data_IF_070680807446
#
_entry.id   IF_070680807446
#
_cell.length_a   1.000
_cell.length_b   1.000
_cell.length_c   1.000
_cell.angle_alpha   90.00
_cell.angle_beta   90.00
_cell.angle_gamma   90.00
#
_symmetry.space_group_name_H-M   'P 1'
#
loop_
_entity.id
_entity.type
_entity.pdbx_description
1 polymer ?
#
# COMPACT_ATOMS: atom_id res chain seq x y z
N UNK A 1 13.24 -25.82 0.88
CA UNK A 1 11.73 -24.83 1.12
C UNK A 1 11.16 -24.46 2.43
N UNK A 2 9.99 -24.15 2.69
CA UNK A 2 9.78 -23.91 4.36
C UNK A 2 9.46 -25.29 4.98
N UNK A 3 9.53 -24.83 6.27
CA UNK A 3 9.44 -26.07 7.03
C UNK A 3 8.05 -26.34 7.65
N UNK A 4 7.13 -27.21 6.19
CA UNK A 4 5.41 -27.20 6.28
C UNK A 4 5.04 -28.57 5.53
N UNK A 5 4.35 -28.91 5.89
CA UNK A 5 3.95 -30.31 5.26
C UNK A 5 2.70 -29.99 4.33
N UNK A 6 2.33 -30.76 3.44
CA UNK A 6 1.06 -30.31 2.40
C UNK A 6 1.33 -30.38 1.28
N UNK A 7 0.89 -29.89 0.22
CA UNK A 7 0.96 -29.72 -0.88
C UNK A 7 2.05 -28.71 -1.42
N UNK A 8 2.94 -29.45 -1.99
CA UNK A 8 4.29 -28.65 -2.49
C UNK A 8 4.50 -28.17 -3.71
N UNK A 9 5.04 -26.66 -3.92
CA UNK A 9 4.94 -26.34 -5.03
C UNK A 9 5.85 -26.64 -5.84
N UNK A 10 7.25 -27.28 -5.43
CA UNK A 10 8.15 -27.77 -6.17
C UNK A 10 8.22 -29.29 -6.96
N UNK A 11 7.81 -29.79 -5.32
CA UNK A 11 8.00 -31.30 -5.83
C UNK A 11 6.53 -32.10 -6.19
N UNK A 12 5.27 -31.51 -5.67
CA UNK A 12 4.05 -32.10 -6.50
C UNK A 12 3.59 -31.33 -7.61
N UNK A 13 3.82 -29.87 -7.67
CA UNK A 13 3.06 -29.19 -8.87
C UNK A 13 4.37 -28.84 -9.97
N UNK A 14 5.07 -29.02 -9.73
CA UNK A 14 6.28 -29.40 -10.80
C UNK A 14 6.84 -27.50 -10.56
N UNK A 15 6.46 -26.47 -10.22
CA UNK A 15 6.51 -25.16 -10.13
C UNK A 15 7.65 -24.59 -9.42
N UNK A 16 8.92 -24.09 -9.76
CA UNK A 16 10.03 -23.72 -8.66
C UNK A 16 9.90 -22.01 -8.98
N UNK A 17 9.04 -21.74 -8.44
CA UNK A 17 8.53 -20.73 -7.79
C UNK A 17 9.88 -19.40 -7.43
N UNK A 18 11.03 -20.12 -6.42
CA UNK A 18 12.03 -19.53 -6.32
C UNK A 18 13.20 -19.27 -7.22
N UNK A 19 13.12 -20.11 -8.98
CA UNK A 19 13.57 -20.07 -9.49
C UNK A 19 13.42 -19.03 -10.59
N UNK A 20 11.77 -18.73 -10.35
CA UNK A 20 11.10 -17.92 -11.15
C UNK A 20 11.80 -16.73 -10.24
N UNK A 21 11.49 -16.48 -9.28
CA UNK A 21 11.86 -15.13 -8.60
C UNK A 21 13.15 -14.71 -8.80
N UNK A 22 13.93 -15.17 -9.08
CA UNK A 22 15.44 -15.48 -9.28
C UNK A 22 16.20 -15.24 -10.52
N UNK A 23 15.44 -15.62 -11.65
CA UNK A 23 15.70 -15.42 -12.95
C UNK A 23 14.59 -13.77 -12.98
N UNK A 24 13.84 -13.62 -12.10
CA UNK A 24 13.34 -12.42 -12.75
C UNK A 24 11.95 -12.57 -13.80
N UNK A 25 11.69 -13.41 -13.64
CA UNK A 25 10.66 -14.21 -14.86
C UNK A 25 9.21 -13.60 -14.15
N UNK A 26 9.00 -13.14 -12.99
CA UNK A 26 7.97 -12.44 -12.20
C UNK A 26 8.70 -11.35 -11.63
N UNK A 27 7.21 -10.25 -11.53
CA UNK A 27 7.21 -8.86 -10.76
C UNK A 27 7.02 -8.93 -9.55
N UNK A 28 5.63 -9.78 -9.28
CA UNK A 28 5.87 -10.06 -7.62
C UNK A 28 5.59 -11.15 -6.97
N UNK A 29 4.87 -11.82 -6.15
CA UNK A 29 4.61 -12.84 -5.64
C UNK A 29 3.72 -12.84 -4.64
N UNK A 30 2.63 -13.39 -4.69
CA UNK A 30 1.18 -13.79 -3.67
C UNK A 30 1.04 -15.13 -3.45
N UNK A 31 2.08 -15.27 -2.33
CA UNK A 31 1.68 -17.04 -1.72
C UNK A 31 0.30 -16.59 -1.08
N UNK A 32 -0.39 -18.18 -0.51
CA UNK A 32 -1.63 -18.58 -0.34
C UNK A 32 -1.31 -18.58 1.12
N UNK A 33 -0.99 -17.76 1.61
CA UNK A 33 -0.87 -18.33 3.49
C UNK A 33 -2.51 -17.80 4.44
N UNK A 34 -2.93 -19.18 4.01
CA UNK A 34 -4.38 -18.76 4.55
C UNK A 34 -4.51 -19.43 6.12
N UNK A 35 -3.60 -20.17 6.27
CA UNK A 35 -4.12 -20.96 7.99
C UNK A 35 -3.30 -20.05 8.52
N UNK A 36 -3.90 -20.13 10.21
CA UNK A 36 -3.58 -19.27 11.48
C UNK A 36 -2.00 -19.58 11.73
N UNK A 37 -1.50 -18.58 12.42
CA UNK A 37 -0.67 -18.53 13.32
C UNK A 37 -0.27 -19.78 14.58
N UNK A 38 -0.20 -20.92 14.54
CA UNK A 38 0.59 -21.87 15.03
C UNK A 38 -0.27 -23.09 14.53
N UNK A 39 -0.21 -23.23 12.83
CA UNK A 39 -0.71 -24.34 12.48
C UNK A 39 -0.09 -25.35 12.36
N UNK A 40 -0.35 -26.69 12.58
CA UNK A 40 0.53 -27.88 12.85
C UNK A 40 1.50 -28.11 11.64
N UNK A 41 0.89 -27.62 9.87
CA UNK A 41 1.22 -28.36 8.88
C UNK A 41 1.78 -27.00 8.04
N UNK A 42 0.92 -26.11 8.32
CA UNK A 42 1.37 -24.67 7.31
C UNK A 42 1.13 -23.78 8.25
N UNK A 43 1.96 -22.88 9.09
CA UNK A 43 2.20 -22.59 9.88
C UNK A 43 2.19 -20.99 9.79
N UNK A 44 1.59 -20.08 9.39
CA UNK A 44 1.32 -19.00 9.16
C UNK A 44 2.80 -17.69 9.64
N UNK A 45 3.27 -18.04 10.54
CA UNK A 45 4.45 -17.37 10.75
C UNK A 45 5.97 -17.77 9.98
N UNK A 46 5.93 -18.88 10.62
CA UNK A 46 7.42 -19.70 9.97
C UNK A 46 7.05 -19.05 8.56
N UNK A 47 5.83 -19.10 7.66
CA UNK A 47 5.62 -19.22 5.49
C UNK A 47 5.72 -17.75 5.49
N UNK A 48 5.37 -16.74 6.12
CA UNK A 48 5.91 -15.51 5.93
C UNK A 48 7.09 -15.37 6.56
N UNK A 49 7.47 -15.51 7.30
CA UNK A 49 9.31 -14.93 7.66
C UNK A 49 10.18 -16.21 6.66
N UNK A 50 9.56 -17.23 6.19
CA UNK A 50 10.39 -17.89 5.02
C UNK A 50 10.30 -16.84 3.65
N UNK A 51 8.48 -16.86 3.24
CA UNK A 51 8.56 -15.50 2.03
C UNK A 51 9.42 -14.37 2.18
N UNK A 52 9.31 -13.17 3.21
CA UNK A 52 10.19 -12.60 3.82
C UNK A 52 11.90 -12.28 3.08
N UNK A 53 12.53 -14.03 3.24
CA UNK A 53 13.98 -14.00 3.06
C UNK A 53 13.85 -14.37 1.59
N UNK A 54 12.86 -14.87 1.00
CA UNK A 54 13.36 -15.50 -0.31
C UNK A 54 13.06 -14.98 -1.83
N UNK A 55 12.26 -13.92 -1.45
CA UNK A 55 11.61 -12.43 -2.83
C UNK A 55 12.59 -11.92 -4.14
N UNK A 56 13.62 -12.28 -3.66
CA UNK A 56 15.05 -11.51 -4.54
C UNK A 56 14.87 -10.23 -4.48
N UNK A 57 13.97 -9.09 -3.92
CA UNK A 57 13.92 -7.85 -4.38
C UNK A 57 12.23 -7.41 -4.68
N UNK A 58 11.50 -8.51 -4.95
CA UNK A 58 10.30 -8.54 -5.46
C UNK A 58 9.12 -8.45 -4.27
N UNK A 59 8.70 -7.18 -4.41
CA UNK A 59 7.45 -7.01 -3.69
C UNK A 59 6.64 -8.66 -3.54
N UNK A 60 6.40 -8.58 -2.08
CA UNK A 60 5.68 -9.56 -1.56
C UNK A 60 4.16 -9.47 -0.85
N UNK A 61 3.59 -9.94 -2.07
CA UNK A 61 1.98 -9.94 -1.05
C UNK A 61 1.44 -10.71 -0.43
N UNK A 62 1.03 -11.10 0.62
CA UNK A 62 0.37 -11.80 1.73
C UNK A 62 -1.18 -12.59 1.18
N UNK A 63 -1.04 -13.63 0.62
CA UNK A 63 -2.48 -14.12 -0.09
C UNK A 63 -3.11 -14.21 1.69
N UNK A 64 -4.43 -13.45 1.95
CA UNK A 64 -4.61 -13.88 3.16
C UNK A 64 -6.45 -14.35 2.86
N UNK A 65 -6.63 -15.53 3.91
CA UNK A 65 -8.07 -16.22 4.21
C UNK A 65 -8.72 -15.14 5.42
N UNK A 66 -9.84 -14.30 4.78
CA UNK A 66 -10.30 -13.64 5.84
C UNK A 66 -11.53 -14.14 6.67
N UNK A 67 -11.81 -15.13 6.56
CA UNK A 67 -12.29 -16.35 6.87
C UNK A 67 -12.04 -17.02 8.48
N UNK A 68 -10.84 -17.73 7.70
CA UNK A 68 -9.93 -18.35 8.88
C UNK A 68 -9.01 -17.40 9.62
N UNK A 69 -8.91 -16.44 9.17
CA UNK A 69 -8.33 -15.31 10.22
C UNK A 69 -8.99 -14.66 11.56
N UNK A 70 -10.42 -14.22 10.97
CA UNK A 70 -11.29 -14.05 11.97
C UNK A 70 -11.73 -15.10 13.08
N UNK A 71 -11.58 -16.68 12.38
CA UNK A 71 -12.40 -17.43 13.21
C UNK A 71 -11.03 -18.17 14.12
N UNK A 72 -9.80 -17.64 13.94
CA UNK A 72 -8.55 -18.45 14.07
C UNK A 72 -8.57 -17.40 15.85
N UNK A 73 -8.21 -18.25 17.04
CA UNK A 73 -8.11 -17.43 18.00
C UNK A 73 -6.36 -17.45 17.91
N UNK A 74 -6.25 -15.91 18.94
CA UNK A 74 -4.61 -15.77 19.06
C UNK A 74 -4.15 -16.37 20.09
N UNK A 75 -3.13 -16.94 19.58
CA UNK A 75 -2.24 -18.11 20.63
C UNK A 75 -1.56 -17.58 21.64
N UNK A 76 -1.57 -15.79 22.06
CA UNK A 76 -1.20 -15.44 23.12
C UNK A 76 -2.27 -14.93 24.15
N UNK A 77 -3.47 -14.76 23.50
CA UNK A 77 -4.79 -13.93 24.03
C UNK A 77 -5.77 -14.59 23.46
N UNK A 78 -6.54 -15.80 23.66
CA UNK A 78 -7.38 -16.52 22.99
C UNK A 78 -9.24 -15.90 23.05
N UNK A 79 -9.42 -14.49 23.58
CA UNK A 79 -10.22 -13.69 23.98
C UNK A 79 -10.67 -12.88 22.17
N UNK A 80 -9.80 -12.72 21.86
CA UNK A 80 -9.48 -12.04 20.26
C UNK A 80 -8.75 -13.09 18.84
N UNK A 81 -8.90 -13.07 18.00
CA UNK A 81 -8.77 -13.39 16.12
C UNK A 81 -7.43 -12.62 16.46
N UNK A 82 -6.91 -13.91 15.11
CA UNK A 82 -5.93 -13.41 14.78
C UNK A 82 -5.22 -12.40 14.12
N UNK A 83 -6.53 -11.22 13.73
CA UNK A 83 -6.14 -10.40 12.52
C UNK A 83 -5.26 -9.38 13.16
N UNK A 84 -4.58 -8.65 14.15
CA UNK A 84 -4.01 -7.80 15.06
C UNK A 84 -2.74 -8.31 14.83
N UNK A 85 -2.61 -9.90 14.97
CA UNK A 85 -1.49 -10.61 15.43
C UNK A 85 -0.49 -10.59 13.66
N UNK A 86 -1.59 -11.08 12.88
CA UNK A 86 -1.12 -11.11 11.33
C UNK A 86 -0.65 -9.78 10.85
N UNK A 87 -1.51 -8.86 10.69
CA UNK A 87 -0.87 -7.83 10.09
C UNK A 87 0.35 -7.05 10.74
N UNK A 88 0.92 -7.26 12.56
CA UNK A 88 1.71 -6.75 12.95
C UNK A 88 3.04 -7.42 12.14
N UNK A 89 3.10 -8.77 12.40
CA UNK A 89 4.15 -9.75 11.22
C UNK A 89 3.80 -9.21 10.05
N UNK A 90 3.03 -8.71 9.25
CA UNK A 90 3.54 -8.30 7.95
C UNK A 90 3.81 -6.83 7.76
N UNK A 91 3.66 -5.70 8.84
CA UNK A 91 4.05 -4.66 9.10
C UNK A 91 6.12 -4.88 9.36
N UNK A 92 6.31 -5.69 10.49
CA UNK A 92 7.30 -5.92 11.08
C UNK A 92 8.51 -6.95 9.82
N UNK A 93 8.15 -7.24 8.70
CA UNK A 93 8.64 -8.32 8.34
C UNK A 93 9.16 -6.54 6.58
N UNK A 94 10.60 -7.09 6.57
CA UNK A 94 11.09 -6.93 5.63
C UNK A 94 10.46 -6.96 3.71
N UNK A 95 10.08 -6.58 3.07
CA UNK A 95 10.00 -6.96 1.60
C UNK A 95 8.29 -6.88 1.55
N UNK A 96 7.79 -7.32 2.75
CA UNK A 96 6.05 -7.53 2.28
C UNK A 96 5.16 -6.29 2.19
N UNK A 97 4.71 -6.02 1.14
CA UNK A 97 4.51 -4.97 0.23
C UNK A 97 2.89 -4.56 0.70
N UNK A 98 2.33 -5.55 1.20
CA UNK A 98 0.52 -5.57 1.54
C UNK A 98 -0.03 -6.96 1.24
N UNK A 99 -1.05 -7.25 1.41
CA UNK A 99 -2.21 -8.02 1.26
C UNK A 99 -2.63 -8.27 0.27
N UNK A 100 -3.39 -9.27 -0.01
CA UNK A 100 -4.26 -9.61 -1.26
C UNK A 100 -5.42 -10.40 -0.25
N UNK A 101 -6.13 -10.22 -0.12
CA UNK A 101 -7.55 -10.47 0.89
C UNK A 101 -8.83 -12.10 0.15
N UNK A 102 -8.54 -13.23 0.51
CA UNK A 102 -9.43 -14.09 -0.06
C UNK A 102 -10.44 -14.16 0.98
N UNK A 103 -11.65 -14.14 0.48
CA UNK A 103 -12.16 -13.78 -0.86
C UNK A 103 -12.73 -12.57 -0.79
N UNK A 104 -12.85 -11.43 -1.70
CA UNK A 104 -13.94 -10.00 -1.75
C UNK A 104 -14.92 -10.09 -0.66
N UNK A 105 -16.55 -11.35 -1.29
CA UNK A 105 -17.45 -11.49 -0.43
C UNK A 105 -17.49 -11.24 1.31
N UNK A 106 -16.20 -12.29 1.82
CA UNK A 106 -16.44 -11.74 3.40
C UNK A 106 -16.11 -10.65 3.42
N UNK A 107 -15.15 -9.83 2.89
CA UNK A 107 -15.24 -8.67 3.06
C UNK A 107 -15.75 -7.70 2.90
N UNK A 108 -16.61 -7.65 2.10
CA UNK A 108 -17.92 -6.87 1.78
C UNK A 108 -19.27 -7.46 2.61
N UNK A 109 -19.28 -8.12 3.10
CA UNK A 109 -20.27 -8.86 4.58
C UNK A 109 -19.79 -8.78 6.06
N UNK A 110 -18.46 -8.07 6.10
CA UNK A 110 -18.00 -7.70 7.01
C UNK A 110 -17.82 -8.89 8.06
N UNK A 111 -17.19 -10.15 7.00
CA UNK A 111 -17.21 -11.31 8.24
C UNK A 111 -16.34 -10.94 9.33
N UNK A 112 -16.95 -11.44 10.67
CA UNK A 112 -16.32 -11.43 12.03
C UNK A 112 -15.69 -9.92 11.74
N UNK A 113 -16.30 -8.85 11.51
CA UNK A 113 -15.68 -7.62 11.84
C UNK A 113 -14.39 -7.33 10.93
N UNK A 114 -14.11 -7.82 9.77
CA UNK A 114 -13.00 -7.69 9.47
C UNK A 114 -12.55 -6.45 8.70
N UNK A 115 -13.69 -6.10 8.07
CA UNK A 115 -13.82 -4.98 7.18
C UNK A 115 -13.54 -3.51 7.93
N UNK A 116 -14.31 -3.44 9.32
CA UNK A 116 -14.78 -2.50 9.98
C UNK A 116 -13.16 -2.27 11.03
N UNK A 117 -12.46 -3.25 11.51
CA UNK A 117 -11.52 -3.34 11.56
C UNK A 117 -10.10 -3.39 11.21
N UNK A 118 -10.23 -3.78 9.66
CA UNK A 118 -9.27 -3.60 8.65
C UNK A 118 -9.11 -1.77 8.32
N UNK A 119 -10.42 -1.04 8.35
CA UNK A 119 -10.50 0.47 8.06
C UNK A 119 -10.35 1.10 9.18
N UNK A 120 -10.36 1.10 10.26
CA UNK A 120 -10.14 2.05 12.06
C UNK A 120 -8.80 1.68 12.37
N UNK A 121 -8.36 0.31 12.09
CA UNK A 121 -7.26 0.38 12.91
C UNK A 121 -5.56 -0.14 11.68
N UNK A 122 -5.98 -0.69 10.37
CA UNK A 122 -4.92 -1.14 9.88
C UNK A 122 -5.06 -0.47 8.68
N UNK A 123 -5.77 0.42 7.96
CA UNK A 123 -5.89 0.85 6.70
C UNK A 123 -6.54 2.34 6.82
N UNK A 124 -5.94 3.11 7.88
CA UNK A 124 -6.17 4.44 8.17
C UNK A 124 -6.04 5.31 7.21
N UNK A 125 -5.33 5.39 6.27
CA UNK A 125 -5.03 6.22 5.05
C UNK A 125 -4.65 5.93 4.13
N UNK A 126 -5.09 6.47 2.52
CA UNK A 126 -4.56 6.12 1.77
C UNK A 126 -2.88 5.51 1.74
N UNK A 127 -2.27 4.76 0.75
CA UNK A 127 -1.07 4.30 0.67
C UNK A 127 -0.71 4.21 -0.74
N UNK A 128 0.60 4.33 -1.28
CA UNK A 128 1.09 4.30 -2.27
C UNK A 128 1.42 2.59 -2.53
N UNK A 129 1.43 2.06 -3.93
CA UNK A 129 1.52 0.62 -4.21
C UNK A 129 2.69 0.10 -4.44
N UNK A 130 3.57 -0.74 -4.00
CA UNK A 130 4.98 -0.82 -3.80
C UNK A 130 5.29 -0.77 -5.19
N UNK A 131 6.88 0.12 -5.35
CA UNK A 131 8.06 0.10 -6.24
C UNK A 131 8.43 -0.93 -7.03
N UNK A 132 8.59 -1.02 -8.32
CA UNK A 132 9.03 -2.11 -9.06
C UNK A 132 10.16 -1.45 -10.02
N UNK A 133 11.18 -0.89 -9.26
CA UNK A 133 12.34 -0.23 -9.71
C UNK A 133 13.30 -1.11 -10.72
N UNK A 134 13.38 -2.61 -10.67
CA UNK A 134 13.55 -3.61 -11.69
C UNK A 134 12.87 -3.35 -13.19
N UNK A 135 11.69 -2.63 -13.36
CA UNK A 135 11.11 -2.42 -14.60
C UNK A 135 11.66 -1.05 -14.78
N UNK A 136 11.23 -0.17 -14.74
CA UNK A 136 11.42 1.46 -14.04
C UNK A 136 11.54 1.92 -12.66
N UNK A 137 13.09 2.81 -12.28
CA UNK A 137 12.97 3.45 -11.33
C UNK A 137 13.62 5.24 -11.88
N UNK A 138 12.68 5.48 -12.86
CA UNK A 138 13.01 7.07 -12.86
C UNK A 138 11.67 7.98 -12.46
N UNK A 139 11.31 8.64 -11.69
CA UNK A 139 10.38 8.99 -11.59
C UNK A 139 9.88 10.40 -12.16
N UNK A 140 8.34 10.75 -12.86
CA UNK A 140 8.17 11.61 -13.77
C UNK A 140 8.61 13.01 -13.43
N UNK A 141 8.00 14.15 -13.75
CA UNK A 141 8.74 15.48 -13.71
C UNK A 141 7.75 16.12 -12.79
N UNK A 142 8.20 17.38 -11.45
CA UNK A 142 7.02 17.31 -10.51
C UNK A 142 6.14 18.43 -11.22
N UNK A 143 5.00 18.69 -10.75
CA UNK A 143 3.60 19.01 -11.37
C UNK A 143 4.28 20.02 -11.41
N UNK A 144 3.51 21.08 -12.62
CA UNK A 144 3.88 22.82 -12.53
C UNK A 144 2.51 23.49 -12.47
N UNK A 145 2.80 24.83 -12.13
CA UNK A 145 2.05 25.76 -12.47
C UNK A 145 0.90 25.64 -11.69
N UNK A 146 1.57 25.52 -10.02
CA UNK A 146 0.76 25.18 -9.14
C UNK A 146 -0.31 26.45 -8.60
N UNK A 147 -1.55 26.14 -8.42
CA UNK A 147 -2.36 27.85 -8.47
C UNK A 147 -3.27 27.51 -7.14
N UNK A 148 -3.65 28.75 -6.45
CA UNK A 148 -4.68 28.36 -5.52
C UNK A 148 -5.89 29.61 -6.39
N UNK A 149 -7.14 28.87 -6.51
CA UNK A 149 -8.09 29.86 -7.09
C UNK A 149 -9.41 29.16 -6.53
N UNK A 150 -10.48 30.35 -6.54
CA UNK A 150 -11.87 30.48 -5.90
C UNK A 150 -12.72 29.96 -7.46
N UNK A 151 -13.56 28.67 -7.09
CA UNK A 151 -14.53 29.04 -8.08
C UNK A 151 -15.80 29.31 -7.17
N UNK A 152 -16.96 28.94 -8.39
CA UNK A 152 -18.23 29.37 -7.76
C UNK A 152 -18.84 27.95 -6.68
N UNK A 153 -18.22 26.62 -6.59
CA UNK A 153 -18.52 25.62 -5.53
C UNK A 153 -17.41 25.73 -4.55
N UNK A 154 -16.20 26.59 -4.64
CA UNK A 154 -15.20 26.54 -3.23
C UNK A 154 -14.00 26.73 -3.90
N UNK A 155 -12.98 26.66 -3.01
CA UNK A 155 -11.54 26.50 -3.11
C UNK A 155 -10.90 25.50 -3.94
N UNK A 156 -9.99 25.75 -4.38
CA UNK A 156 -9.15 24.90 -5.20
C UNK A 156 -7.94 24.91 -5.19
N UNK A 157 -6.58 23.73 -5.06
CA UNK A 157 -5.44 23.81 -5.80
C UNK A 157 -5.85 23.08 -7.44
N UNK A 158 -5.08 23.83 -7.87
CA UNK A 158 -4.99 23.69 -9.54
C UNK A 158 -3.73 23.06 -9.75
N UNK A 159 -2.66 22.21 -10.76
CA UNK A 159 -1.95 22.14 -11.49
C UNK A 159 -1.90 21.71 -13.00
N UNK A 160 -0.76 21.99 -13.66
CA UNK A 160 -0.66 21.19 -14.91
C UNK A 160 0.49 20.00 -14.44
N UNK A 161 0.14 19.11 -15.48
CA UNK A 161 0.83 18.15 -15.56
C UNK A 161 2.24 17.97 -15.53
N UNK A 162 3.33 17.37 -15.73
CA UNK A 162 4.84 17.74 -15.94
C UNK A 162 4.55 17.12 -17.48
N UNK A 163 5.68 18.28 -18.42
CA UNK A 163 5.58 16.60 -19.67
C UNK A 163 6.86 15.63 -19.87
N UNK A 164 6.06 14.53 -20.09
CA UNK A 164 7.11 13.52 -20.25
C UNK A 164 7.71 13.23 -21.40
N UNK A 165 8.98 12.73 -21.30
CA UNK A 165 9.80 12.73 -22.41
C UNK A 165 9.53 11.07 -22.70
N UNK A 166 9.06 10.48 -22.28
CA UNK A 166 8.66 8.56 -22.55
C UNK A 166 7.41 8.32 -22.01
N UNK A 167 7.07 7.25 -22.59
CA UNK A 167 5.59 7.06 -21.94
C UNK A 167 5.60 6.57 -20.60
N UNK A 168 6.82 5.79 -20.22
CA UNK A 168 7.09 5.66 -18.91
C UNK A 168 7.10 6.82 -17.84
N UNK A 169 8.07 8.10 -18.37
CA UNK A 169 8.16 9.56 -17.47
C UNK A 169 6.14 9.96 -17.70
N UNK A 170 5.15 9.11 -17.88
CA UNK A 170 4.36 10.57 -17.64
C UNK A 170 3.64 10.04 -16.99
N UNK A 171 2.98 11.27 -16.03
CA UNK A 171 2.44 11.35 -14.99
C UNK A 171 1.16 10.62 -14.92
N UNK A 172 0.41 9.83 -14.32
CA UNK A 172 -0.68 9.03 -14.63
C UNK A 172 -1.30 8.96 -12.95
N UNK A 173 -0.80 9.81 -12.20
CA UNK A 173 -1.79 9.88 -10.67
C UNK A 173 -1.05 11.29 -10.24
N UNK A 174 -1.68 12.07 -9.41
CA UNK A 174 -0.71 12.95 -8.30
C UNK A 174 -1.43 12.13 -6.81
N UNK A 175 -0.29 13.09 -5.78
CA UNK A 175 -0.74 13.13 -4.67
C UNK A 175 -0.40 14.03 -3.81
N UNK A 176 -1.63 13.77 -3.31
CA UNK A 176 -1.83 15.45 -2.28
C UNK A 176 -1.54 15.11 -1.23
N UNK A 177 -0.68 15.66 -0.46
CA UNK A 177 -0.76 15.61 1.35
C UNK A 177 -1.18 16.83 1.70
N UNK A 178 -1.26 16.54 3.17
CA UNK A 178 -1.56 17.52 3.81
C UNK A 178 -0.71 17.87 5.41
N UNK A 179 -0.12 19.00 5.53
CA UNK A 179 0.91 19.47 6.92
C UNK A 179 0.05 20.39 7.63
N UNK A 180 0.30 20.58 8.82
CA UNK A 180 -0.14 21.23 9.85
C UNK A 180 1.04 22.58 9.84
N UNK A 181 0.72 23.74 9.94
CA UNK A 181 2.11 24.63 10.03
C UNK A 181 3.02 24.46 11.47
N UNK A 182 3.92 24.67 10.37
CA UNK A 182 5.36 23.93 11.30
C UNK A 182 5.65 22.96 11.08
N UNK A 183 4.64 21.67 10.70
CA UNK A 183 5.25 20.42 10.54
C UNK A 183 5.90 20.01 9.73
N UNK A 184 7.27 19.11 10.01
CA UNK A 184 8.17 18.58 9.31
C UNK A 184 7.27 17.66 8.11
N UNK A 185 7.87 18.03 6.80
CA UNK A 185 7.54 17.54 6.09
C UNK A 185 8.18 16.02 5.57
N UNK A 186 7.57 14.96 5.56
CA UNK A 186 7.72 13.83 5.25
C UNK A 186 6.91 12.95 4.14
N UNK A 187 7.09 12.58 3.37
CA UNK A 187 6.37 12.19 2.13
C UNK A 187 6.25 10.41 2.35
N UNK A 188 7.31 10.27 3.39
CA UNK A 188 7.39 8.47 3.58
C UNK A 188 6.85 8.07 4.31
N UNK A 189 5.57 9.31 5.27
CA UNK A 189 4.85 8.66 5.92
C UNK A 189 3.22 9.07 5.53
N UNK A 190 2.59 7.92 5.00
CA UNK A 190 1.34 7.47 4.00
C UNK A 190 -0.10 8.72 5.34
N UNK A 191 0.36 9.05 6.38
CA UNK A 191 -0.78 9.74 7.52
C UNK A 191 -0.79 11.01 6.94
N UNK A 192 0.08 11.62 6.13
CA UNK A 192 -0.60 12.89 5.45
C UNK A 192 -0.80 12.80 3.77
N UNK A 193 -1.10 11.99 3.22
CA UNK A 193 -1.65 11.48 1.85
C UNK A 193 -3.63 12.05 2.20
N UNK A 194 -3.75 12.92 1.61
CA UNK A 194 -5.45 13.14 1.67
C UNK A 194 -5.83 13.02 0.88
N UNK A 195 -4.99 12.62 -0.55
CA UNK A 195 -6.09 12.48 -2.25
C UNK A 195 -4.92 11.68 -2.79
N UNK A 196 -5.46 10.63 -3.18
CA UNK A 196 -4.76 9.95 -4.61
C UNK A 196 -5.56 10.24 -6.00
N UNK A 197 -4.95 10.81 -7.02
CA UNK A 197 -6.11 11.35 -8.03
C UNK A 197 -5.65 11.26 -9.01
N UNK A 198 -6.16 11.39 -10.43
CA UNK A 198 -6.05 11.08 -11.71
C UNK A 198 -6.46 12.78 -12.23
N UNK A 199 -6.87 13.43 -11.37
CA UNK A 199 -7.10 14.48 -11.76
C UNK A 199 -6.08 15.85 -11.76
N UNK A 200 -5.91 16.79 -12.16
CA UNK A 200 -5.03 18.57 -11.83
C UNK A 200 -5.22 19.17 -11.03
N UNK A 201 -6.55 18.43 -10.31
CA UNK A 201 -7.32 19.91 -9.26
C UNK A 201 -7.83 19.21 -8.00
N UNK A 202 -7.60 19.82 -7.01
CA UNK A 202 -7.94 19.16 -5.34
C UNK A 202 -8.95 20.19 -4.87
N UNK A 203 -9.99 20.10 -4.45
CA UNK A 203 -10.94 20.44 -3.79
C UNK A 203 -10.80 21.35 -2.31
N UNK A 204 -9.97 21.96 -1.67
CA UNK A 204 -9.36 22.11 -0.72
C UNK A 204 -10.54 22.43 0.32
N UNK A 205 -10.79 21.87 1.71
CA UNK A 205 -11.87 21.77 2.60
C UNK A 205 -12.17 23.42 3.17
N UNK A 206 -12.36 24.72 2.80
CA UNK A 206 -12.24 25.78 3.66
C UNK A 206 -12.89 25.39 4.64
N UNK A 207 -12.64 26.52 5.38
CA UNK A 207 -12.95 26.64 7.02
C UNK A 207 -12.78 28.47 7.43
N UNK A 208 -13.01 29.46 7.00
CA UNK A 208 -13.30 30.93 6.84
C UNK A 208 -11.79 31.41 7.21
N UNK A 209 -10.79 30.47 6.67
CA UNK A 209 -9.71 31.35 6.98
C UNK A 209 -8.70 31.12 7.66
N UNK A 210 -9.02 30.31 8.97
CA UNK A 210 -8.59 30.40 10.17
C UNK A 210 -7.18 29.53 10.20
N UNK A 211 -7.29 28.45 9.95
CA UNK A 211 -6.26 27.18 9.64
C UNK A 211 -4.87 27.46 8.67
N UNK A 212 -3.40 26.95 9.03
CA UNK A 212 -2.81 27.38 8.09
C UNK A 212 -1.94 26.58 7.71
N UNK A 213 -2.27 25.42 6.07
CA UNK A 213 -1.72 24.54 5.95
C UNK A 213 -0.58 24.74 5.07
N UNK A 214 0.58 23.47 4.91
CA UNK A 214 0.96 22.97 3.78
C UNK A 214 0.27 22.10 2.52
N UNK A 215 0.35 22.29 1.64
CA UNK A 215 0.19 21.25 1.15
C UNK A 215 0.90 20.69 -0.16
N UNK A 216 1.34 19.80 -0.46
CA UNK A 216 2.71 19.07 -0.99
C UNK A 216 2.17 18.53 -2.26
N UNK A 217 2.15 18.36 -3.33
CA UNK A 217 1.65 17.86 -4.65
C UNK A 217 2.49 16.80 -5.17
N UNK A 218 2.42 15.59 -5.47
CA UNK A 218 3.22 15.37 -6.43
C UNK A 218 3.08 14.53 -7.33
N UNK A 219 3.86 13.83 -8.94
CA UNK A 219 3.39 12.96 -9.57
C UNK A 219 3.55 11.58 -9.43
N UNK A 220 2.80 10.67 -9.74
CA UNK A 220 3.05 9.39 -9.84
C UNK A 220 3.29 8.84 -11.22
N UNK A 221 4.46 7.90 -11.60
CA UNK A 221 4.09 7.38 -13.10
C UNK A 221 2.81 6.18 -13.05
N UNK A 222 2.97 5.38 -13.84
CA UNK A 222 2.54 3.78 -14.00
C UNK A 222 3.04 2.88 -13.26
N UNK A 223 4.09 2.98 -12.74
CA UNK A 223 4.82 2.16 -11.90
C UNK A 223 5.22 2.62 -10.15
N UNK A 224 4.21 4.13 -9.95
CA UNK A 224 4.12 4.34 -8.82
C UNK A 224 5.50 5.21 -8.65
N UNK A 225 7.00 5.52 -9.16
CA UNK A 225 7.65 5.99 -9.14
C UNK A 225 7.15 7.67 -8.56
N UNK A 226 7.81 8.29 -7.69
CA UNK A 226 7.23 9.61 -7.69
C UNK A 226 7.74 11.00 -7.36
N UNK A 227 7.07 11.85 -8.12
CA UNK A 227 8.26 13.09 -8.07
C UNK A 227 8.56 13.90 -7.08
N UNK A 228 9.27 14.44 -7.59
CA UNK A 228 10.02 15.17 -6.54
C UNK A 228 8.84 16.91 -6.71
N UNK A 229 9.03 16.65 -5.15
CA UNK A 229 7.46 17.29 -4.61
C UNK A 229 7.49 19.02 -4.46
N UNK A 230 6.09 19.69 -5.17
CA UNK A 230 5.87 21.17 -5.20
C UNK A 230 4.70 21.27 -3.49
N UNK A 231 5.35 22.53 -3.17
CA UNK A 231 4.81 22.78 -1.80
C UNK A 231 3.79 24.25 -1.63
N UNK A 232 2.64 23.91 -1.25
CA UNK A 232 1.92 25.67 -1.44
C UNK A 232 1.11 25.80 -0.23
N UNK A 233 1.39 26.69 0.41
CA UNK A 233 0.69 27.56 1.56
C UNK A 233 -0.32 27.89 1.37
N UNK A 234 -1.02 27.07 2.32
CA UNK A 234 -2.85 27.50 2.04
C UNK A 234 -3.35 27.92 3.45
N UNK A 235 -4.80 29.36 3.12
CA UNK A 235 -4.96 28.88 4.54
C UNK A 235 -6.40 28.76 4.42
N UNK A 236 -7.13 28.42 5.52
CA UNK A 236 -8.48 27.05 5.50
C UNK A 236 -9.20 27.73 6.39
#
# INVERSE_FOLDING_TARGET
GSDTRGLQNYDDLYADVLYWVNQGWVDYVVPQLYWEIGHKSADYDRLIRWWSRYTNGRPLIIGQDVERTVRARDVNNPTVNQMAAKFELQRNLPNVAGSCLWYSAAVVRNEGNFAYELQNNYHLTPALQPLMPFIDDKAPKKPRKVKKLWMPDGYYLFWTAPKAKTEMDDAKRYVVYCFEKGQKIDLNSSTHIIAITDQTMYKLPYQFGKEKYTYVITALDRLQNESKPVKVKVKL
#
